data_IF_392622868234
#
_entry.id   IF_392622868234
#
_cell.length_a   1.000
_cell.length_b   1.000
_cell.length_c   1.000
_cell.angle_alpha   90.00
_cell.angle_beta   90.00
_cell.angle_gamma   90.00
#
_symmetry.space_group_name_H-M   'P 1'
#
loop_
_entity.id
_entity.type
_entity.pdbx_description
1 polymer ?
#
# COMPACT_ATOMS: atom_id res chain seq x y z
N UNK A 1 -5.92 20.20 12.95
CA UNK A 1 -5.82 19.36 13.27
C UNK A 1 -5.38 18.67 14.54
N UNK A 2 -6.15 17.87 14.76
CA UNK A 2 -6.00 16.82 16.37
C UNK A 2 -5.26 16.07 16.27
N UNK A 3 -4.18 15.53 16.95
CA UNK A 3 -3.59 14.85 17.65
C UNK A 3 -4.30 13.29 17.32
N UNK A 4 -4.09 12.01 16.66
CA UNK A 4 -4.60 10.80 16.86
C UNK A 4 -3.40 9.80 17.19
N UNK A 5 -4.01 8.40 17.03
CA UNK A 5 -2.98 7.61 17.41
C UNK A 5 -1.35 7.51 18.47
N UNK A 6 -2.24 7.97 19.44
CA UNK A 6 -0.97 8.22 20.49
C UNK A 6 -0.16 9.28 20.45
N UNK A 7 -0.70 10.30 19.71
CA UNK A 7 -0.01 11.54 19.13
C UNK A 7 1.11 11.74 17.88
N UNK A 8 1.07 10.24 17.47
CA UNK A 8 1.95 9.87 16.19
C UNK A 8 1.54 10.70 15.31
N UNK A 9 0.29 10.72 14.93
CA UNK A 9 -0.47 11.51 13.67
C UNK A 9 -1.31 12.31 14.08
N UNK A 10 -1.41 13.16 13.33
CA UNK A 10 -3.01 14.18 12.99
C UNK A 10 -4.09 13.64 11.93
N UNK A 11 -5.15 14.34 12.44
CA UNK A 11 -6.55 14.04 11.92
C UNK A 11 -6.36 15.46 10.59
N UNK A 12 -6.35 14.98 9.18
CA UNK A 12 -7.02 15.70 8.75
C UNK A 12 -8.13 15.26 7.91
N UNK A 13 -9.19 16.48 7.66
CA UNK A 13 -10.78 15.96 7.02
C UNK A 13 -11.35 15.10 7.88
N UNK A 14 -10.59 14.81 9.01
CA UNK A 14 -11.68 13.36 9.83
C UNK A 14 -11.06 11.89 9.79
N UNK A 15 -9.90 12.10 8.93
CA UNK A 15 -8.86 10.85 8.48
C UNK A 15 -7.71 11.14 9.37
N UNK A 16 -7.24 9.57 10.54
CA UNK A 16 -6.24 9.82 11.18
C UNK A 16 -4.77 9.29 9.90
N UNK A 17 -4.65 9.70 9.04
CA UNK A 17 -3.75 9.01 8.44
C UNK A 17 -2.37 9.85 8.01
N UNK A 18 -1.87 11.38 8.45
CA UNK A 18 -1.06 12.30 8.22
C UNK A 18 0.21 12.14 9.76
N UNK A 19 1.20 12.26 9.26
CA UNK A 19 1.97 11.93 10.83
C UNK A 19 2.00 13.72 11.46
N UNK A 20 2.43 13.59 12.43
CA UNK A 20 2.26 14.74 13.53
C UNK A 20 3.52 16.09 12.70
N UNK A 21 4.57 15.62 11.66
CA UNK A 21 5.82 16.31 11.67
C UNK A 21 4.92 17.63 10.78
N UNK A 22 3.56 16.95 10.30
CA UNK A 22 2.84 18.22 9.35
C UNK A 22 2.28 19.70 10.27
N UNK A 23 1.57 19.06 11.09
CA UNK A 23 1.42 19.94 12.34
C UNK A 23 1.89 21.36 12.60
N UNK A 24 3.56 20.66 12.60
CA UNK A 24 4.94 21.66 12.48
C UNK A 24 5.49 22.11 11.46
N UNK A 25 5.00 21.89 9.80
CA UNK A 25 4.85 22.28 8.75
C UNK A 25 6.08 21.47 8.44
N UNK A 26 6.26 20.34 8.95
CA UNK A 26 7.90 19.29 8.59
C UNK A 26 7.07 18.53 7.40
N UNK A 27 7.63 17.42 6.60
CA UNK A 27 7.48 16.53 6.59
C UNK A 27 7.80 14.91 6.46
N UNK A 28 6.91 14.02 6.64
CA UNK A 28 7.11 12.98 7.24
C UNK A 28 8.15 12.08 6.16
N UNK A 29 9.18 11.11 7.06
CA UNK A 29 10.28 10.20 6.17
C UNK A 29 10.50 9.46 7.02
N UNK A 30 11.37 8.67 6.32
CA UNK A 30 11.44 7.21 7.55
C UNK A 30 13.27 7.49 7.44
N UNK A 31 13.73 6.99 8.83
CA UNK A 31 15.21 6.49 8.93
C UNK A 31 15.61 5.85 7.62
N UNK A 32 16.75 5.84 7.84
CA UNK A 32 17.52 4.81 6.54
C UNK A 32 18.98 4.73 6.97
N UNK A 33 19.19 3.56 7.12
CA UNK A 33 20.69 2.77 7.36
C UNK A 33 20.95 2.61 8.16
N UNK A 34 22.41 1.71 8.53
CA UNK A 34 22.90 1.10 9.69
C UNK A 34 23.46 1.96 10.60
N UNK A 35 23.49 3.50 10.77
CA UNK A 35 24.06 4.38 11.54
C UNK A 35 23.06 4.14 12.70
N UNK A 36 21.57 3.66 12.63
CA UNK A 36 20.81 3.82 13.68
C UNK A 36 20.41 2.78 14.35
N UNK A 37 20.17 2.80 15.66
CA UNK A 37 19.85 1.20 15.97
C UNK A 37 18.54 0.82 15.50
N UNK A 38 17.90 -0.47 15.87
CA UNK A 38 17.00 -1.19 15.18
C UNK A 38 15.73 -0.16 15.52
N UNK A 39 15.84 0.39 17.17
CA UNK A 39 14.66 0.82 18.19
C UNK A 39 14.72 2.11 17.56
N UNK A 40 15.54 2.92 16.74
CA UNK A 40 15.59 4.09 16.19
C UNK A 40 14.76 4.32 15.07
N UNK A 41 14.99 3.58 14.30
CA UNK A 41 14.12 3.10 13.45
C UNK A 41 12.86 3.09 13.66
N UNK A 42 12.44 2.82 14.67
CA UNK A 42 11.14 3.08 14.51
C UNK A 42 10.48 4.51 15.31
N UNK A 43 11.34 5.29 15.40
CA UNK A 43 10.97 6.69 16.11
C UNK A 43 10.25 7.62 14.96
N UNK A 44 9.81 8.43 15.55
CA UNK A 44 8.78 9.35 14.08
C UNK A 44 10.14 10.45 13.88
N UNK A 45 10.31 10.55 12.52
CA UNK A 45 11.16 11.63 11.67
C UNK A 45 10.87 12.22 10.88
N UNK A 46 11.33 13.69 10.63
CA UNK A 46 10.71 14.81 10.18
C UNK A 46 11.63 15.59 9.08
N UNK A 47 11.26 15.47 7.66
CA UNK A 47 12.37 16.47 7.12
C UNK A 47 11.43 17.75 7.18
N UNK A 48 12.48 18.82 6.85
CA UNK A 48 12.13 19.94 6.46
C UNK A 48 12.44 19.92 4.77
N UNK A 49 11.50 21.03 4.35
CA UNK A 49 11.87 20.95 2.30
C UNK A 49 12.90 20.94 1.66
N UNK A 50 14.17 21.08 2.18
CA UNK A 50 15.32 21.06 1.96
C UNK A 50 17.08 20.50 2.65
N UNK A 51 16.15 19.83 3.85
CA UNK A 51 16.92 19.03 5.31
C UNK A 51 16.88 17.42 5.01
N UNK A 52 17.70 16.96 6.05
CA UNK A 52 18.00 15.64 5.99
C UNK A 52 17.11 15.02 6.59
N UNK A 53 16.30 13.68 6.66
CA UNK A 53 15.45 13.10 7.39
C UNK A 53 16.13 13.14 9.09
N UNK A 54 15.43 13.25 9.82
CA UNK A 54 15.98 13.12 11.64
C UNK A 54 15.30 12.93 12.26
N UNK A 55 15.41 12.11 13.29
CA UNK A 55 14.37 12.36 14.11
C UNK A 55 14.14 12.78 15.16
N UNK A 56 13.05 12.90 15.65
CA UNK A 56 12.59 14.10 16.19
C UNK A 56 13.13 14.74 17.34
N UNK A 57 14.25 14.44 18.19
CA UNK A 57 15.32 14.75 19.15
C UNK A 57 16.10 15.46 18.27
N UNK A 58 16.43 15.79 17.27
CA UNK A 58 17.61 15.84 16.73
C UNK A 58 17.06 17.18 15.60
N UNK A 59 16.04 18.00 15.79
CA UNK A 59 15.17 18.40 14.64
C UNK A 59 15.86 20.59 15.12
N UNK A 60 15.60 21.31 14.29
CA UNK A 60 16.68 22.58 14.77
C UNK A 60 14.76 23.22 15.73
N UNK A 61 14.16 23.01 14.98
CA UNK A 61 12.87 23.57 15.59
C UNK A 61 12.60 23.46 16.96
N UNK A 62 12.98 24.43 18.07
CA UNK A 62 12.94 23.70 19.72
C UNK A 62 11.48 23.14 20.05
N UNK A 63 10.31 23.71 19.60
CA UNK A 63 8.82 23.48 19.70
C UNK A 63 8.26 22.19 18.80
N UNK A 64 9.02 22.00 18.18
CA UNK A 64 9.04 20.75 17.06
C UNK A 64 9.57 19.63 18.05
N UNK A 65 11.10 19.71 18.53
CA UNK A 65 11.65 18.86 19.14
C UNK A 65 11.01 18.30 20.32
N UNK A 66 10.71 19.38 21.37
CA UNK A 66 10.19 19.12 22.36
C UNK A 66 8.59 18.29 22.63
N UNK A 67 7.98 18.02 20.79
CA UNK A 67 6.75 17.73 20.50
C UNK A 67 7.21 16.10 20.35
N UNK A 68 7.74 16.05 19.46
CA UNK A 68 8.30 15.02 18.54
C UNK A 68 9.42 13.86 19.43
N UNK A 69 10.20 14.14 20.19
CA UNK A 69 11.60 13.72 20.74
C UNK A 69 10.84 12.36 21.96
N UNK A 70 11.28 11.17 21.08
CA UNK A 70 11.14 9.83 22.14
C UNK A 70 9.61 9.16 21.23
N UNK A 71 8.85 10.09 20.58
CA UNK A 71 7.34 9.75 20.14
C UNK A 71 8.09 8.53 19.19
N UNK A 72 7.33 7.68 19.20
CA UNK A 72 7.35 6.17 18.31
C UNK A 72 5.79 5.90 17.40
N UNK A 73 6.40 5.30 16.54
CA UNK A 73 5.75 4.75 15.09
C UNK A 73 4.45 3.74 15.81
N UNK A 74 2.99 3.70 15.63
CA UNK A 74 2.41 2.56 16.01
C UNK A 74 3.10 1.30 15.20
N UNK A 75 2.50 0.48 16.22
CA UNK A 75 3.23 -1.16 15.45
C UNK A 75 2.49 -1.30 14.43
N UNK A 76 3.57 -2.42 13.53
CA UNK A 76 3.07 -2.16 12.34
C UNK A 76 3.56 -1.39 10.94
N UNK A 77 3.81 -0.40 11.72
CA UNK A 77 4.48 0.89 10.65
C UNK A 77 5.83 0.68 9.67
N UNK A 78 5.43 0.39 8.57
CA UNK A 78 7.43 0.69 7.99
C UNK A 78 8.09 0.87 8.57
N UNK A 79 9.30 0.56 8.47
CA UNK A 79 10.67 1.04 8.97
C UNK A 79 11.67 0.75 7.43
N UNK A 80 12.43 1.80 7.75
CA UNK A 80 14.52 1.36 6.95
C UNK A 80 13.97 1.47 5.58
N UNK A 81 12.80 2.32 4.93
CA UNK A 81 12.85 2.74 3.55
C UNK A 81 11.88 1.03 3.12
N UNK A 82 10.51 0.88 3.52
CA UNK A 82 10.12 -0.14 3.58
C UNK A 82 10.48 -1.36 3.41
N UNK A 83 11.86 -1.86 3.87
CA UNK A 83 12.60 -3.21 3.62
C UNK A 83 12.02 -3.49 5.46
N UNK A 84 11.48 -3.28 6.31
CA UNK A 84 10.54 -3.34 7.48
C UNK A 84 9.54 -3.01 8.53
N UNK A 85 9.05 -3.91 9.24
CA UNK A 85 8.29 -3.27 10.05
C UNK A 85 8.75 -2.69 11.73
N UNK A 86 7.86 -1.88 12.22
CA UNK A 86 7.77 -2.07 13.61
C UNK A 86 7.28 -3.01 14.67
N UNK A 87 7.76 -3.12 15.99
CA UNK A 87 6.64 -4.50 16.31
C UNK A 87 6.20 -3.97 17.59
N UNK A 88 5.83 -4.17 18.88
CA UNK A 88 5.30 -3.86 19.69
C UNK A 88 6.30 -3.46 21.00
N UNK A 89 7.80 -4.04 20.56
CA UNK A 89 8.89 -3.87 21.10
C UNK A 89 9.37 -2.74 20.56
N UNK A 90 8.96 -1.74 20.03
CA UNK A 90 9.54 -0.27 18.72
C UNK A 90 11.04 -1.19 18.24
N UNK A 91 11.02 -2.60 17.62
CA UNK A 91 12.33 -3.06 17.14
C UNK A 91 11.70 -2.78 15.70
N UNK A 92 12.85 -2.65 14.56
CA UNK A 92 12.25 -2.33 13.57
C UNK A 92 13.00 -3.92 12.96
N UNK A 93 11.88 -4.86 12.41
CA UNK A 93 12.34 -6.28 12.17
C UNK A 93 12.22 -5.91 10.48
N UNK A 94 13.49 -6.36 10.05
CA UNK A 94 13.26 -6.42 8.49
C UNK A 94 12.40 -7.38 7.81
N UNK A 95 12.25 -7.21 6.89
CA UNK A 95 11.33 -7.97 5.96
C UNK A 95 12.30 -8.73 4.55
N UNK A 96 12.81 -9.76 5.08
CA UNK A 96 13.11 -10.39 3.85
C UNK A 96 12.31 -10.76 3.03
N UNK A 97 12.81 -9.83 1.35
CA UNK A 97 11.90 -9.88 0.34
C UNK A 97 12.15 -11.48 -0.40
N UNK A 98 13.13 -12.50 -0.20
CA UNK A 98 13.50 -13.52 -0.02
C UNK A 98 13.41 -14.25 0.75
N UNK A 99 12.28 -14.50 1.67
CA UNK A 99 12.11 -15.09 2.82
C UNK A 99 11.45 -16.71 2.20
N UNK A 100 11.41 -17.73 3.27
CA UNK A 100 10.66 -19.05 2.80
C UNK A 100 9.34 -18.56 2.64
N UNK A 101 8.69 -17.44 3.48
CA UNK A 101 7.26 -17.21 3.21
C UNK A 101 7.24 -16.56 2.04
N UNK A 102 8.13 -15.72 0.83
CA UNK A 102 8.07 -15.33 -0.50
C UNK A 102 7.72 -16.68 -1.12
N UNK A 103 8.62 -17.80 -0.69
CA UNK A 103 8.83 -19.36 -1.62
C UNK A 103 6.87 -19.97 -1.58
N UNK A 104 6.71 -19.85 -0.17
CA UNK A 104 5.21 -20.09 -0.19
C UNK A 104 4.70 -19.74 -0.94
N UNK A 105 4.36 -17.84 -0.89
CA UNK A 105 3.44 -17.32 -1.79
C UNK A 105 3.76 -17.43 -3.20
N UNK A 106 4.81 -17.58 -3.52
CA UNK A 106 5.46 -18.18 -4.77
C UNK A 106 4.70 -19.62 -5.11
N UNK A 107 5.21 -20.47 -4.34
CA UNK A 107 4.28 -21.65 -4.38
C UNK A 107 2.55 -22.01 -4.53
N UNK A 108 1.91 -20.56 -3.92
CA UNK A 108 0.56 -20.58 -3.70
C UNK A 108 0.12 -19.67 -4.92
N UNK A 109 0.36 -18.85 -4.81
CA UNK A 109 0.05 -17.98 -6.64
C UNK A 109 1.36 -17.75 -7.53
N UNK A 110 1.98 -19.22 -7.25
CA UNK A 110 2.53 -19.24 -8.87
C UNK A 110 1.86 -19.50 -10.24
N UNK A 111 2.58 -19.35 -11.40
CA UNK A 111 1.72 -19.76 -12.20
C UNK A 111 0.93 -21.33 -12.54
N UNK A 112 1.89 -22.12 -11.73
CA UNK A 112 1.56 -23.20 -12.07
C UNK A 112 1.14 -24.00 -11.01
N UNK A 113 0.65 -23.27 -9.63
CA UNK A 113 -0.48 -23.74 -9.07
C UNK A 113 -1.67 -23.36 -9.61
N UNK A 114 -1.56 -21.76 -9.96
CA UNK A 114 -2.98 -21.17 -10.44
C UNK A 114 -3.43 -21.84 -11.49
N UNK A 115 -2.69 -23.18 -12.53
CA UNK A 115 -3.11 -23.16 -13.70
C UNK A 115 -3.85 -24.69 -13.27
N UNK A 116 -2.85 -25.39 -11.89
CA UNK A 116 -3.64 -26.65 -11.27
C UNK A 116 -4.82 -26.22 -10.74
N UNK A 117 -5.24 -25.22 -10.27
CA UNK A 117 -6.17 -24.84 -10.08
C UNK A 117 -7.48 -24.37 -10.77
N UNK A 118 -7.19 -23.74 -11.36
CA UNK A 118 -7.71 -23.54 -13.22
C UNK A 118 -8.35 -25.15 -13.74
N UNK A 119 -7.36 -25.84 -13.90
CA UNK A 119 -7.53 -27.26 -14.43
C UNK A 119 -8.36 -28.11 -13.68
N UNK A 120 -8.47 -27.96 -12.03
CA UNK A 120 -9.31 -28.61 -11.59
C UNK A 120 -10.54 -28.01 -11.35
N UNK A 121 -11.08 -26.44 -11.36
CA UNK A 121 -12.00 -25.95 -11.87
C UNK A 121 -13.28 -26.56 -13.08
N UNK A 122 -11.74 -26.39 -13.71
CA UNK A 122 -12.18 -27.02 -15.67
C UNK A 122 -13.04 -28.40 -15.42
N UNK A 123 -12.46 -28.80 -14.64
CA UNK A 123 -12.79 -30.51 -14.49
C UNK A 123 -13.72 -30.86 -13.63
N UNK A 124 -14.06 -30.18 -12.61
CA UNK A 124 -14.70 -30.35 -11.73
C UNK A 124 -16.48 -29.67 -11.99
N UNK A 125 -16.07 -29.36 -12.83
CA UNK A 125 -17.78 -29.11 -13.04
C UNK A 125 -17.80 -30.15 -14.59
N UNK A 126 -18.92 -30.90 -13.76
CA UNK A 126 -19.67 -31.56 -14.96
C UNK A 126 -20.40 -30.25 -14.97
N UNK A 127 -20.89 -30.96 -17.00
CA UNK A 127 -22.06 -29.89 -17.18
C UNK A 127 -22.07 -28.93 -18.06
N UNK A 128 -21.54 -28.70 -19.40
CA UNK A 128 -22.20 -28.11 -20.81
C UNK A 128 -22.18 -29.05 -21.36
N UNK A 129 -23.24 -29.58 -22.11
CA UNK A 129 -23.11 -30.61 -22.73
C UNK A 129 -22.57 -28.99 -23.99
N UNK A 130 -22.04 -29.56 -25.39
CA UNK A 130 -22.00 -28.52 -26.37
C UNK A 130 -23.67 -28.76 -26.83
N UNK A 131 -24.11 -27.79 -27.04
CA UNK A 131 -25.34 -27.53 -28.05
C UNK A 131 -24.48 -27.47 -29.50
N UNK A 132 -24.85 -28.09 -29.79
CA UNK A 132 -24.23 -28.10 -31.73
C UNK A 132 -25.26 -26.76 -32.20
N UNK A 133 -24.34 -25.68 -32.08
CA UNK A 133 -24.26 -24.31 -32.65
C UNK A 133 -24.28 -24.92 -34.28
N UNK A 134 -25.25 -25.19 -35.39
CA UNK A 134 -25.02 -25.25 -36.40
C UNK A 134 -24.33 -24.24 -37.28
N UNK A 135 -22.98 -24.64 -38.33
CA UNK A 135 -22.39 -23.89 -38.79
C UNK A 135 -22.44 -22.47 -39.19
N UNK A 136 -21.76 -21.12 -39.22
CA UNK A 136 -21.06 -20.47 -39.77
C UNK A 136 -20.28 -20.88 -41.15
N UNK A 137 -20.57 -20.99 -42.32
CA UNK A 137 -19.79 -21.51 -43.39
C UNK A 137 -18.61 -20.66 -43.35
N UNK A 138 -17.52 -21.22 -43.47
CA UNK A 138 -16.63 -20.61 -44.01
C UNK A 138 -16.18 -20.50 -45.57
N UNK A 139 -16.49 -18.98 -46.61
CA UNK A 139 -16.08 -19.02 -47.49
C UNK A 139 -14.72 -18.69 -47.50
N UNK A 140 -13.80 -19.01 -48.10
CA UNK A 140 -12.25 -18.49 -47.71
C UNK A 140 -11.55 -18.86 -49.30
N UNK A 141 -11.36 -17.36 -50.15
CA UNK A 141 -10.84 -17.09 -51.01
C UNK A 141 -10.24 -15.38 -50.78
N UNK A 142 -8.97 -15.37 -50.75
CA UNK A 142 -8.23 -14.59 -51.30
C UNK A 142 -7.84 -13.09 -51.14
N UNK A 143 -6.81 -12.27 -50.97
CA UNK A 143 -5.47 -12.47 -50.83
C UNK A 143 -4.94 -11.24 -50.38
N UNK A 144 -3.50 -11.68 -49.56
CA UNK A 144 -2.29 -10.66 -49.67
C UNK A 144 -2.95 -8.98 -48.74
N UNK A 145 -2.51 -9.01 -47.52
CA UNK A 145 -1.59 -8.09 -47.60
C UNK A 145 -0.27 -7.84 -46.42
N UNK A 146 1.43 -7.38 -46.57
CA UNK A 146 2.03 -7.62 -45.72
C UNK A 146 1.47 -6.81 -44.88
N UNK A 147 1.92 -6.94 -43.69
CA UNK A 147 3.02 -5.70 -42.55
C UNK A 147 3.39 -6.78 -41.58
N UNK A 148 4.45 -6.19 -41.25
CA UNK A 148 5.52 -6.20 -39.93
C UNK A 148 4.71 -5.51 -39.16
N UNK A 149 4.20 -6.19 -37.93
CA UNK A 149 4.04 -5.56 -36.62
C UNK A 149 5.18 -5.15 -36.02
N UNK A 150 5.20 -3.76 -35.92
CA UNK A 150 6.37 -2.80 -35.40
C UNK A 150 6.01 -2.41 -34.28
N UNK A 151 6.60 -2.77 -32.81
CA UNK A 151 6.30 -2.23 -31.62
C UNK A 151 6.27 -1.23 -31.44
N UNK A 152 4.34 -0.28 -31.23
CA UNK A 152 4.12 1.15 -31.04
C UNK A 152 3.93 0.95 -29.91
N UNK A 153 4.72 1.40 -28.87
CA UNK A 153 4.10 2.26 -27.76
C UNK A 153 3.27 2.99 -27.98
N UNK A 154 2.29 2.83 -26.90
CA UNK A 154 1.11 4.06 -26.92
C UNK A 154 1.27 4.44 -25.11
N UNK A 155 1.99 5.53 -25.10
CA UNK A 155 1.43 6.84 -24.45
C UNK A 155 0.29 6.97 -23.72
N UNK A 156 0.00 7.01 -22.64
CA UNK A 156 -0.66 7.23 -21.81
C UNK A 156 -0.94 9.15 -22.32
N UNK A 157 -2.69 8.98 -21.75
CA UNK A 157 -3.12 10.74 -21.26
C UNK A 157 -4.75 10.70 -22.81
N UNK A 158 -5.37 11.46 -22.01
CA UNK A 158 -6.49 11.17 -21.02
C UNK A 158 -7.66 11.14 -21.10
N UNK A 159 -9.03 11.04 -20.86
CA UNK A 159 -10.27 11.02 -20.39
C UNK A 159 -11.07 10.25 -21.39
N UNK A 160 -11.88 9.49 -20.55
CA UNK A 160 -13.46 9.21 -20.57
C UNK A 160 -13.85 8.81 -19.42
N UNK A 161 -14.78 9.50 -18.83
CA UNK A 161 -15.90 9.60 -18.31
C UNK A 161 -16.09 8.41 -16.82
N UNK A 162 -16.33 8.99 -15.84
CA UNK A 162 -16.44 9.23 -14.16
C UNK A 162 -17.63 7.98 -14.75
N UNK A 163 -17.88 7.09 -13.92
CA UNK A 163 -18.78 5.79 -13.34
C UNK A 163 -18.97 6.39 -11.74
N UNK A 164 -19.99 6.96 -11.73
CA UNK A 164 -19.47 6.91 -9.81
C UNK A 164 -19.97 5.51 -9.58
N UNK A 165 -19.27 5.01 -8.22
CA UNK A 165 -19.19 3.88 -7.69
C UNK A 165 -20.28 4.39 -6.79
N UNK A 166 -21.55 3.95 -6.27
CA UNK A 166 -22.37 4.05 -5.10
C UNK A 166 -21.41 3.46 -3.92
N UNK A 167 -21.27 4.21 -2.95
CA UNK A 167 -20.59 3.33 -1.71
C UNK A 167 -21.76 2.93 -1.23
N UNK A 168 -21.18 1.30 -1.11
CA UNK A 168 -21.89 -0.15 -0.56
C UNK A 168 -21.54 0.09 0.89
N UNK A 169 -22.91 0.85 1.30
CA UNK A 169 -23.22 0.85 3.06
C UNK A 169 -22.84 -0.97 3.20
N UNK A 170 -21.74 -1.09 3.39
CA UNK A 170 -21.17 -1.93 4.54
C UNK A 170 -21.35 -1.89 5.42
N UNK A 171 -21.87 -3.22 6.68
CA UNK A 171 -21.85 -2.31 8.51
C UNK A 171 -20.36 -2.32 9.18
N UNK A 172 -20.50 -0.75 9.41
CA UNK A 172 -19.15 -0.90 10.21
C UNK A 172 -18.71 -1.41 10.99
N UNK A 173 -18.04 -2.15 10.28
CA UNK A 173 -16.58 -2.96 11.33
C UNK A 173 -16.53 -2.56 12.68
N UNK A 174 -16.56 -2.85 13.58
CA UNK A 174 -16.23 -2.12 15.04
C UNK A 174 -14.86 -1.37 14.86
N UNK A 175 -14.87 -0.13 15.07
CA UNK A 175 -13.76 0.54 15.09
C UNK A 175 -13.13 0.25 16.34
N UNK A 176 -12.00 -0.25 16.56
CA UNK A 176 -10.90 -0.01 17.69
C UNK A 176 -11.09 1.47 18.24
N UNK A 177 -11.39 1.32 19.79
CA UNK A 177 -11.56 2.86 20.18
C UNK A 177 -10.33 3.86 20.27
N UNK A 178 -8.75 3.69 19.57
CA UNK A 178 -8.24 4.60 19.39
C UNK A 178 -7.58 5.65 18.23
N UNK A 179 -8.91 5.26 17.04
CA UNK A 179 -8.18 6.00 15.54
C UNK A 179 -9.76 6.78 15.40
N UNK A 180 -10.99 7.28 16.51
CA UNK A 180 -11.65 8.26 16.17
C UNK A 180 -11.26 9.77 16.11
N UNK A 181 -11.19 10.33 14.86
CA UNK A 181 -11.04 11.34 14.46
C UNK A 181 -12.21 12.07 14.50
N UNK A 182 -12.66 12.17 15.74
CA UNK A 182 -14.46 12.34 16.41
C UNK A 182 -14.21 13.96 16.86
N UNK A 183 -15.50 14.46 16.24
CA UNK A 183 -15.82 15.92 15.92
C UNK A 183 -15.32 16.83 17.88
N UNK A 184 -15.56 17.97 17.52
CA UNK A 184 -15.30 18.58 18.70
C UNK A 184 -16.97 18.29 19.94
N UNK A 185 -16.39 18.44 21.15
CA UNK A 185 -17.92 18.65 21.63
C UNK A 185 -18.70 19.94 21.53
N UNK A 186 -19.60 19.62 21.39
CA UNK A 186 -20.99 20.89 20.99
C UNK A 186 -20.94 21.55 22.83
#
# INVERSE_FOLDING_TARGET
MTPCANGSRVCVQGECSHSVCLKYGLRECALTGAHFTPQQLCLIACQEESGSCKPGCELSSPTARAALCGLQLPPGSPCNDLAGYCDVFLRCRAVDDEGPLTQLKRLFFGVRSMNAVRSFIVFSMPFSRPLRFFGCSRNAHNRKERRKVAVQERSWEPGLKLRAWAPVRGPCSALSPVDYCGKPPI
#
